data_IF_405548438235
#
_entry.id   IF_405548438235
#
_cell.length_a   1.000
_cell.length_b   1.000
_cell.length_c   1.000
_cell.angle_alpha   90.00
_cell.angle_beta   90.00
_cell.angle_gamma   90.00
#
_symmetry.space_group_name_H-M   'P 1'
#
loop_
_entity.id
_entity.type
_entity.pdbx_description
1 polymer ?
#
# COMPACT_ATOMS: atom_id res chain seq x y z
N UNK A 1 -24.63 7.77 -25.61
CA UNK A 1 -24.19 8.42 -26.23
C UNK A 1 -23.17 7.85 -27.41
N UNK A 2 -23.57 8.38 -28.55
CA UNK A 2 -22.39 8.45 -29.19
C UNK A 2 -21.02 8.56 -29.54
N UNK A 3 -20.52 7.18 -29.66
CA UNK A 3 -19.11 7.24 -29.13
C UNK A 3 -18.24 7.83 -30.63
N UNK A 4 -17.43 8.71 -30.48
CA UNK A 4 -16.57 9.22 -31.91
C UNK A 4 -15.25 8.41 -32.16
N UNK A 5 -15.57 7.62 -33.90
CA UNK A 5 -14.37 6.78 -33.75
C UNK A 5 -13.34 7.51 -34.05
N UNK A 6 -12.45 7.28 -33.52
CA UNK A 6 -11.17 7.47 -33.45
C UNK A 6 -10.13 6.31 -32.42
N UNK A 7 -8.84 6.00 -32.85
CA UNK A 7 -8.02 5.03 -32.04
C UNK A 7 -6.64 5.92 -31.91
N UNK A 8 -6.34 5.11 -30.69
CA UNK A 8 -5.43 6.28 -29.49
C UNK A 8 -4.97 5.83 -28.53
N UNK A 9 -3.72 5.66 -28.11
CA UNK A 9 -3.31 5.23 -26.40
C UNK A 9 -3.49 6.37 -25.73
N UNK A 10 -4.19 6.21 -24.38
CA UNK A 10 -3.64 6.66 -22.98
C UNK A 10 -2.96 6.29 -22.13
N UNK A 11 -1.99 6.83 -21.76
CA UNK A 11 -0.79 6.28 -20.63
C UNK A 11 -0.32 7.07 -19.43
N UNK A 12 -0.43 7.13 -18.26
CA UNK A 12 0.04 7.74 -17.24
C UNK A 12 1.52 7.47 -17.16
N UNK A 13 2.38 8.79 -16.99
CA UNK A 13 3.61 8.92 -16.47
C UNK A 13 3.66 9.35 -15.36
N UNK A 14 5.14 9.95 -14.64
CA UNK A 14 5.10 10.36 -13.67
C UNK A 14 4.35 12.08 -13.71
N UNK A 15 3.48 12.05 -13.29
CA UNK A 15 2.50 12.91 -12.46
C UNK A 15 2.44 13.52 -14.09
N UNK A 16 2.13 13.23 -14.72
CA UNK A 16 1.30 13.04 -16.53
C UNK A 16 0.34 12.30 -16.63
N UNK A 17 -0.49 12.39 -17.78
CA UNK A 17 -1.49 11.87 -18.84
C UNK A 17 -0.92 11.98 -20.14
N UNK A 18 -0.86 11.27 -20.64
CA UNK A 18 0.28 11.53 -22.08
C UNK A 18 -1.28 10.55 -23.67
N UNK A 19 -1.69 11.16 -24.34
CA UNK A 19 -2.38 10.85 -25.49
C UNK A 19 -1.50 10.69 -26.87
N UNK A 20 -1.93 9.35 -27.77
CA UNK A 20 -1.08 9.28 -28.52
C UNK A 20 -1.83 8.90 -29.47
N UNK A 21 -2.03 9.20 -30.76
CA UNK A 21 -2.44 8.65 -31.86
C UNK A 21 -1.48 8.18 -33.15
N UNK A 22 -1.99 7.35 -34.00
CA UNK A 22 -0.79 7.10 -35.15
C UNK A 22 -1.43 7.17 -36.02
N UNK A 23 -1.71 7.80 -36.87
CA UNK A 23 -2.96 8.38 -37.95
C UNK A 23 -1.86 7.84 -39.20
N UNK A 24 -2.39 7.33 -40.11
CA UNK A 24 -1.63 7.02 -41.63
C UNK A 24 -1.67 8.38 -42.11
N UNK A 25 -0.34 8.60 -42.55
CA UNK A 25 -0.21 9.58 -43.12
C UNK A 25 0.00 9.80 -44.77
N UNK A 26 -0.80 10.27 -45.99
CA UNK A 26 -1.07 9.92 -46.76
C UNK A 26 -0.57 11.29 -47.88
N UNK A 27 -1.26 12.69 -47.14
CA UNK A 27 -0.80 13.73 -47.62
C UNK A 27 0.04 15.14 -46.76
N UNK A 28 0.12 16.02 -46.78
CA UNK A 28 0.45 17.19 -46.35
C UNK A 28 -1.15 17.86 -45.85
N UNK A 29 -2.04 17.96 -46.91
CA UNK A 29 -3.12 18.12 -46.59
C UNK A 29 -4.31 17.33 -45.31
N UNK A 30 -4.39 16.21 -46.22
CA UNK A 30 -5.08 15.33 -44.92
C UNK A 30 -4.69 15.23 -43.78
N UNK A 31 -3.21 15.38 -43.47
CA UNK A 31 -2.54 15.51 -42.22
C UNK A 31 -2.88 16.92 -41.47
N UNK A 32 -2.73 17.84 -42.34
CA UNK A 32 -3.39 19.91 -41.48
C UNK A 32 -5.17 19.56 -40.90
N UNK A 33 -5.71 18.70 -41.79
CA UNK A 33 -7.11 18.48 -41.70
C UNK A 33 -6.96 17.43 -40.10
N UNK A 34 -6.55 16.63 -40.42
CA UNK A 34 -6.59 15.65 -38.92
C UNK A 34 -6.12 16.29 -38.20
N UNK A 35 -5.11 16.69 -37.88
CA UNK A 35 -4.79 17.90 -36.38
C UNK A 35 -5.55 18.50 -36.29
N UNK A 36 -6.37 19.84 -37.15
CA UNK A 36 -7.57 20.52 -36.69
C UNK A 36 -8.77 19.61 -36.02
N UNK A 37 -8.72 18.31 -36.89
CA UNK A 37 -9.77 17.89 -36.00
C UNK A 37 -9.39 17.12 -34.56
N UNK A 38 -7.99 16.75 -34.28
CA UNK A 38 -7.50 16.20 -33.08
C UNK A 38 -7.42 17.42 -31.75
N UNK A 39 -7.66 18.66 -32.64
CA UNK A 39 -7.33 19.67 -31.54
C UNK A 39 -9.13 20.09 -31.54
N UNK A 40 -9.90 19.78 -31.99
CA UNK A 40 -11.02 20.05 -31.48
C UNK A 40 -12.07 18.83 -31.32
N UNK A 41 -11.69 17.73 -31.50
CA UNK A 41 -12.43 16.67 -30.45
C UNK A 41 -11.44 16.24 -29.38
N UNK A 42 -10.25 16.40 -29.27
CA UNK A 42 -9.42 15.78 -28.03
C UNK A 42 -8.81 16.47 -27.26
N UNK A 43 -7.49 17.59 -27.96
CA UNK A 43 -7.92 18.74 -26.99
C UNK A 43 -8.50 19.72 -26.21
N UNK A 44 -9.79 20.45 -26.87
CA UNK A 44 -11.19 20.62 -26.58
C UNK A 44 -11.46 19.87 -25.38
N UNK A 45 -11.79 18.91 -25.53
CA UNK A 45 -12.54 17.77 -24.60
C UNK A 45 -11.58 17.92 -23.37
N UNK A 46 -10.54 17.71 -23.23
CA UNK A 46 -9.89 17.44 -22.13
C UNK A 46 -9.38 18.87 -21.71
N UNK A 47 -9.03 20.11 -22.41
CA UNK A 47 -9.71 21.25 -21.68
C UNK A 47 -11.34 21.16 -20.64
N UNK A 48 -12.27 20.86 -21.60
CA UNK A 48 -13.60 20.54 -20.87
C UNK A 48 -13.72 19.50 -19.63
N UNK A 49 -12.80 18.86 -19.61
CA UNK A 49 -13.11 18.26 -18.51
C UNK A 49 -11.99 18.56 -17.22
N UNK A 50 -11.19 18.97 -17.09
CA UNK A 50 -10.24 19.99 -16.44
C UNK A 50 -10.88 21.07 -16.26
N UNK A 51 -12.22 21.80 -16.33
CA UNK A 51 -12.66 22.69 -16.05
C UNK A 51 -14.25 22.15 -15.34
N UNK A 52 -14.46 20.85 -15.64
CA UNK A 52 -15.30 20.49 -14.74
C UNK A 52 -14.72 19.62 -14.15
N UNK A 53 -13.24 19.21 -13.42
CA UNK A 53 -13.05 18.79 -12.34
C UNK A 53 -12.22 20.05 -11.64
N UNK A 54 -13.09 20.91 -11.92
CA UNK A 54 -12.36 22.25 -11.18
C UNK A 54 -10.93 22.65 -11.47
N UNK A 55 -10.37 22.78 -12.00
CA UNK A 55 -8.80 22.82 -12.72
C UNK A 55 -9.26 24.50 -13.52
N UNK A 56 -8.15 25.50 -12.91
CA UNK A 56 -8.14 26.68 -13.66
C UNK A 56 -7.56 26.53 -15.01
N UNK A 57 -8.20 26.84 -16.40
CA UNK A 57 -7.15 26.58 -17.61
C UNK A 57 -7.26 27.96 -18.22
N UNK A 58 -5.72 28.49 -18.22
CA UNK A 58 -5.37 29.62 -18.62
C UNK A 58 -4.72 29.45 -19.90
N UNK A 59 -4.09 30.61 -20.28
CA UNK A 59 -3.25 31.00 -21.30
C UNK A 59 -2.02 30.91 -20.91
N UNK A 60 -0.78 30.24 -21.86
CA UNK A 60 0.78 29.67 -21.16
C UNK A 60 1.09 31.01 -20.70
N UNK A 61 1.90 30.60 -19.71
CA UNK A 61 2.60 31.86 -19.18
C UNK A 61 4.13 32.24 -19.77
N UNK A 62 4.59 31.19 -20.59
CA UNK A 62 5.26 32.07 -21.69
C UNK A 62 5.11 32.06 -23.04
N UNK A 63 3.67 32.49 -23.45
CA UNK A 63 2.82 32.55 -24.42
C UNK A 63 3.67 33.98 -24.85
N UNK A 64 4.28 35.15 -24.26
CA UNK A 64 5.20 36.37 -24.62
C UNK A 64 6.39 35.79 -25.80
N UNK A 65 6.77 35.15 -24.59
CA UNK A 65 8.41 34.81 -25.52
C UNK A 65 8.14 33.78 -26.39
N UNK A 66 7.28 32.72 -25.95
CA UNK A 66 7.31 31.80 -27.21
C UNK A 66 5.97 31.79 -28.19
N UNK A 67 5.26 33.54 -28.80
CA UNK A 67 4.50 33.33 -29.58
C UNK A 67 4.04 32.37 -30.73
N UNK A 68 5.17 31.69 -31.31
CA UNK A 68 4.84 30.73 -32.62
C UNK A 68 4.25 29.60 -31.89
N UNK A 69 4.73 29.27 -30.38
CA UNK A 69 3.87 27.75 -30.36
C UNK A 69 2.96 27.85 -29.46
N UNK A 70 2.85 29.19 -28.52
CA UNK A 70 1.79 29.40 -27.45
C UNK A 70 0.35 28.59 -27.90
N UNK A 71 -0.06 29.01 -28.78
CA UNK A 71 -1.32 28.28 -29.22
C UNK A 71 -1.77 27.13 -29.06
N UNK A 72 -0.64 25.91 -28.83
CA UNK A 72 -0.52 24.45 -28.20
C UNK A 72 -0.26 24.58 -26.76
N UNK A 73 0.34 25.51 -26.24
CA UNK A 73 0.05 25.29 -24.53
C UNK A 73 -1.07 25.93 -23.80
N UNK A 74 -1.01 25.27 -22.61
CA UNK A 74 -2.45 25.94 -21.51
C UNK A 74 -1.60 25.95 -20.24
N UNK A 75 -1.56 26.91 -19.70
CA UNK A 75 -1.42 26.54 -17.84
C UNK A 75 -2.26 26.20 -17.20
N UNK A 76 -2.38 25.30 -16.33
CA UNK A 76 -3.47 24.93 -15.87
C UNK A 76 -3.17 25.37 -13.79
N UNK A 77 -4.43 25.30 -13.23
CA UNK A 77 -3.89 25.50 -11.60
C UNK A 77 -5.39 24.85 -10.92
N UNK A 78 -4.55 24.11 -9.61
CA UNK A 78 -5.81 23.62 -9.39
C UNK A 78 -5.73 23.49 -7.52
N UNK A 79 -5.72 24.42 -6.99
CA UNK A 79 -5.01 24.22 -5.28
C UNK A 79 -3.48 24.61 -5.51
N UNK A 80 -3.12 23.84 -4.75
CA UNK A 80 -1.42 23.53 -4.48
C UNK A 80 -0.71 23.11 -6.40
N UNK A 81 -1.88 22.55 -6.88
CA UNK A 81 -1.31 21.55 -8.30
C UNK A 81 -1.22 22.48 -9.09
N UNK A 82 0.00 22.67 -9.56
CA UNK A 82 -0.24 23.23 -10.81
C UNK A 82 0.28 22.28 -12.17
N UNK A 83 -0.15 22.21 -13.23
CA UNK A 83 -0.22 21.78 -14.54
C UNK A 83 0.40 22.33 -15.96
N UNK A 84 0.50 22.02 -16.89
CA UNK A 84 0.64 22.34 -18.11
C UNK A 84 0.18 21.24 -19.25
N UNK A 85 -0.42 22.00 -20.07
CA UNK A 85 -1.47 20.82 -20.86
C UNK A 85 -0.65 21.70 -22.36
N UNK A 86 0.01 20.46 -23.01
CA UNK A 86 0.39 20.77 -24.59
C UNK A 86 -0.18 19.75 -25.51
N UNK A 87 -0.28 20.45 -26.88
CA UNK A 87 -0.31 19.62 -28.13
C UNK A 87 0.65 19.97 -28.91
N UNK A 88 0.99 18.87 -29.47
CA UNK A 88 2.03 18.49 -30.15
C UNK A 88 1.80 17.82 -31.37
N UNK A 89 1.49 17.50 -32.40
CA UNK A 89 1.25 17.29 -33.58
C UNK A 89 -0.15 15.99 -33.38
N UNK A 90 0.48 14.60 -33.09
CA UNK A 90 -0.32 13.45 -32.68
C UNK A 90 -0.44 13.76 -31.55
N UNK A 91 0.38 14.06 -30.13
CA UNK A 91 0.09 13.84 -28.76
C UNK A 91 -0.62 14.76 -28.20
N UNK A 92 -0.72 14.45 -27.15
CA UNK A 92 -1.45 15.19 -25.78
C UNK A 92 -0.85 15.24 -24.51
N UNK A 93 -0.12 15.80 -23.90
CA UNK A 93 0.20 15.86 -23.16
C UNK A 93 -0.08 17.19 -21.77
N UNK A 94 -0.43 16.18 -20.57
CA UNK A 94 -0.94 17.08 -19.49
C UNK A 94 -0.15 16.59 -18.11
N UNK A 95 1.11 17.48 -18.00
CA UNK A 95 1.93 17.46 -16.84
C UNK A 95 1.43 17.87 -15.87
N UNK A 96 1.70 17.65 -14.79
CA UNK A 96 1.46 18.03 -13.48
C UNK A 96 2.54 17.90 -11.87
N UNK A 97 1.96 19.57 -11.34
CA UNK A 97 3.62 19.29 -10.05
C UNK A 97 2.85 20.50 -9.06
N UNK A 98 3.54 20.21 -8.26
CA UNK A 98 3.24 20.93 -6.78
C UNK A 98 4.62 21.82 -6.50
N UNK A 99 4.26 22.78 -6.02
CA UNK A 99 5.86 23.91 -5.70
C UNK A 99 5.52 23.58 -3.92
N UNK A 100 5.16 22.88 -3.36
CA UNK A 100 4.99 23.09 -1.82
C UNK A 100 5.89 22.67 -0.79
N UNK A 101 6.25 21.11 -0.83
CA UNK A 101 6.65 20.08 -0.22
C UNK A 101 7.69 19.06 -1.28
N UNK A 102 8.77 19.10 -0.80
CA UNK A 102 10.11 18.00 -0.80
C UNK A 102 10.80 18.34 -2.62
N UNK A 103 10.41 19.65 -2.28
CA UNK A 103 11.30 20.25 -3.53
C UNK A 103 12.77 20.69 -3.29
N UNK A 104 13.73 19.87 -4.18
CA UNK A 104 15.52 19.74 -3.77
C UNK A 104 15.92 21.18 -4.69
N UNK A 105 14.80 21.35 -5.59
CA UNK A 105 15.72 22.64 -6.50
C UNK A 105 16.00 24.20 -5.69
N UNK A 106 16.90 24.69 -6.30
CA UNK A 106 16.65 26.33 -5.23
C UNK A 106 16.15 27.17 -5.81
N UNK A 107 14.93 27.26 -6.66
CA UNK A 107 14.03 28.07 -7.38
C UNK A 107 12.66 27.92 -6.70
N UNK A 108 12.47 26.84 -5.87
CA UNK A 108 11.35 26.41 -5.11
C UNK A 108 10.23 25.81 -6.29
N UNK A 109 10.59 25.36 -7.66
CA UNK A 109 9.59 25.25 -8.30
C UNK A 109 9.80 23.49 -8.40
N UNK A 110 8.16 22.68 -8.83
CA UNK A 110 8.74 21.24 -8.89
C UNK A 110 8.05 21.13 -10.54
N UNK A 111 7.85 22.02 -11.70
CA UNK A 111 7.79 21.91 -12.41
C UNK A 111 9.30 21.06 -13.18
N UNK A 112 10.30 20.91 -12.93
CA UNK A 112 11.68 20.28 -13.11
C UNK A 112 12.11 19.33 -12.33
N UNK A 113 11.02 18.75 -11.22
CA UNK A 113 11.76 17.67 -10.68
C UNK A 113 11.36 16.75 -10.76
N UNK A 114 12.09 15.56 -10.58
CA UNK A 114 12.37 14.19 -10.86
C UNK A 114 11.33 13.48 -10.04
N UNK A 115 10.71 12.04 -10.21
CA UNK A 115 9.67 11.60 -9.28
C UNK A 115 8.52 12.53 -8.92
N UNK A 116 7.99 13.19 -9.54
CA UNK A 116 7.10 13.96 -9.43
C UNK A 116 6.32 13.56 -8.15
N UNK A 117 5.17 12.11 -8.97
CA UNK A 117 4.40 11.87 -7.59
C UNK A 117 5.29 11.15 -6.44
N UNK A 118 6.06 10.93 -5.98
CA UNK A 118 6.49 10.32 -4.63
C UNK A 118 6.60 11.30 -3.59
N UNK A 119 7.12 12.78 -4.41
CA UNK A 119 7.41 14.48 -3.81
C UNK A 119 6.07 14.83 -3.47
N UNK A 120 4.94 14.62 -4.15
CA UNK A 120 3.48 15.08 -3.74
C UNK A 120 2.96 14.51 -2.26
N UNK A 121 2.51 15.34 -1.22
CA UNK A 121 1.93 15.57 -0.12
C UNK A 121 0.66 14.45 -0.48
N UNK A 122 -0.17 13.89 0.19
CA UNK A 122 -0.65 12.75 -0.16
C UNK A 122 -2.24 13.29 -0.55
N UNK A 123 -2.97 14.34 -0.03
CA UNK A 123 -4.15 14.80 -0.46
C UNK A 123 -3.52 15.39 -1.61
N UNK A 124 -2.34 16.19 -2.11
CA UNK A 124 -2.49 16.48 -3.68
C UNK A 124 -1.91 15.29 -4.69
N UNK A 125 -1.12 14.38 -4.17
CA UNK A 125 -1.10 13.66 -4.83
C UNK A 125 -2.55 12.47 -5.05
N UNK A 126 -3.53 12.45 -4.38
CA UNK A 126 -4.53 11.85 -4.38
C UNK A 126 -5.94 12.74 -5.88
N UNK A 127 -5.47 14.07 -5.12
CA UNK A 127 -6.20 14.97 -6.29
C UNK A 127 -5.49 14.81 -7.64
N UNK A 128 -4.21 14.96 -7.79
CA UNK A 128 -3.82 14.58 -9.20
C UNK A 128 -4.04 13.26 -9.75
N UNK A 129 -4.38 12.08 -8.95
CA UNK A 129 -4.66 10.89 -9.17
C UNK A 129 -5.91 11.00 -9.90
N UNK A 130 -6.66 11.20 -8.97
CA UNK A 130 -8.35 11.64 -9.49
C UNK A 130 -8.28 12.76 -10.67
N UNK A 131 -7.65 13.39 -11.18
CA UNK A 131 -8.00 14.35 -12.49
C UNK A 131 -7.61 13.04 -13.37
N UNK A 132 -6.07 12.52 -13.30
CA UNK A 132 -6.02 11.64 -14.33
C UNK A 132 -6.76 10.39 -14.79
N UNK A 133 -7.26 9.68 -13.64
CA UNK A 133 -8.51 8.81 -13.88
C UNK A 133 -9.69 8.92 -14.66
N UNK A 134 -9.98 10.23 -13.89
CA UNK A 134 -11.15 10.58 -14.33
C UNK A 134 -10.80 11.77 -15.96
N UNK A 135 -9.99 11.40 -16.57
CA UNK A 135 -9.83 12.29 -18.06
C UNK A 135 -9.92 10.79 -18.59
N UNK A 136 -8.99 10.10 -18.17
CA UNK A 136 -8.69 8.33 -18.88
C UNK A 136 -10.17 8.06 -19.03
N UNK A 137 -10.74 7.88 -18.05
CA UNK A 137 -12.14 7.35 -17.89
C UNK A 137 -12.68 7.94 -18.66
N UNK A 138 -13.31 9.29 -19.06
CA UNK A 138 -13.55 9.54 -20.31
C UNK A 138 -13.34 9.56 -21.99
N UNK A 139 -12.03 9.93 -21.53
CA UNK A 139 -11.70 9.85 -23.06
C UNK A 139 -11.79 8.38 -23.64
N UNK A 140 -11.73 7.34 -22.78
CA UNK A 140 -11.57 5.81 -23.26
C UNK A 140 -13.14 5.70 -23.48
N UNK A 141 -14.52 6.47 -22.36
CA UNK A 141 -15.86 5.97 -22.63
C UNK A 141 -16.37 6.76 -24.14
N UNK A 142 -15.75 8.05 -24.65
CA UNK A 142 -16.34 9.09 -25.45
C UNK A 142 -15.39 8.46 -26.73
N UNK A 143 -14.50 8.03 -27.32
CA UNK A 143 -13.61 7.34 -28.30
C UNK A 143 -13.61 5.90 -28.22
N UNK A 144 -14.42 5.51 -29.71
CA UNK A 144 -14.57 3.78 -29.44
C UNK A 144 -13.17 3.17 -30.02
N UNK A 145 -12.21 3.90 -30.06
CA UNK A 145 -11.04 3.09 -29.87
C UNK A 145 -9.49 3.84 -29.22
N UNK A 146 -9.72 4.00 -28.11
CA UNK A 146 -9.38 4.53 -27.25
C UNK A 146 -8.77 3.58 -26.22
N UNK A 147 -7.56 3.11 -25.83
CA UNK A 147 -6.97 2.44 -25.32
C UNK A 147 -6.10 2.85 -24.19
N UNK A 148 -6.63 2.31 -22.96
CA UNK A 148 -5.50 2.45 -21.77
C UNK A 148 -4.59 1.53 -21.42
N UNK A 149 -3.47 2.21 -21.38
CA UNK A 149 -2.22 1.19 -21.09
C UNK A 149 -1.11 2.01 -19.83
N UNK A 150 -1.29 1.95 -18.81
CA UNK A 150 -1.07 2.08 -17.65
C UNK A 150 0.14 1.38 -17.93
N UNK A 151 1.72 2.31 -17.89
CA UNK A 151 2.86 2.22 -18.33
C UNK A 151 3.76 2.98 -17.04
N UNK A 152 2.66 3.12 -15.95
CA UNK A 152 3.35 3.32 -14.53
C UNK A 152 4.22 2.85 -13.68
N UNK A 153 5.02 2.58 -12.68
CA UNK A 153 6.24 1.85 -11.95
C UNK A 153 4.81 1.52 -10.96
N UNK A 154 3.29 2.30 -11.21
CA UNK A 154 2.18 1.96 -9.53
C UNK A 154 1.17 0.98 -10.59
N UNK A 155 1.49 0.78 -11.70
CA UNK A 155 0.30 -0.20 -12.55
C UNK A 155 0.39 -1.63 -11.75
N UNK A 156 1.31 -1.64 -10.74
CA UNK A 156 1.55 -3.09 -10.44
C UNK A 156 1.37 -3.05 -8.70
N UNK A 157 1.03 -1.95 -8.53
CA UNK A 157 0.96 -2.09 -6.84
C UNK A 157 -0.54 -1.36 -6.77
N UNK A 158 -1.10 -2.47 -5.73
CA UNK A 158 -2.24 -1.82 -4.79
C UNK A 158 -2.68 -0.61 -4.37
N UNK A 159 -3.38 -0.13 -4.48
CA UNK A 159 -3.87 1.68 -4.02
C UNK A 159 -4.59 1.89 -5.39
N UNK A 160 -4.83 3.37 -4.76
CA UNK A 160 -5.40 4.59 -6.00
C UNK A 160 -4.75 4.61 -6.89
N UNK A 161 -5.16 4.56 -8.61
CA UNK A 161 -4.68 5.00 -9.61
C UNK A 161 -3.63 3.45 -10.04
N UNK A 162 -4.07 2.49 -9.09
CA UNK A 162 -3.35 1.10 -9.20
C UNK A 162 -4.19 -0.22 -8.82
N UNK A 163 -3.58 -1.48 -8.60
CA UNK A 163 -4.95 -2.72 -8.94
C UNK A 163 -5.63 -2.06 -7.39
N UNK A 164 -7.15 -2.47 -7.35
CA UNK A 164 -8.04 -2.82 -6.06
C UNK A 164 -7.47 -4.53 -5.46
N UNK A 165 -7.74 -4.30 -4.18
CA UNK A 165 -7.02 -5.32 -3.44
C UNK A 165 -7.69 -6.23 -4.07
N UNK A 166 -9.00 -6.93 -4.90
CA UNK A 166 -9.35 -8.03 -5.50
C UNK A 166 -9.05 -8.44 -6.71
N UNK A 167 -8.14 -7.38 -7.37
CA UNK A 167 -7.49 -7.75 -8.58
C UNK A 167 -6.08 -8.02 -8.22
N UNK A 168 -5.79 -7.68 -7.11
CA UNK A 168 -3.73 -7.88 -6.37
C UNK A 168 -4.11 -8.90 -6.04
N UNK A 169 -5.31 -9.50 -5.29
CA UNK A 169 -5.39 -11.09 -4.43
C UNK A 169 -5.86 -11.65 -6.08
N UNK A 170 -6.69 -12.13 -6.54
CA UNK A 170 -6.55 -12.68 -8.12
C UNK A 170 -5.18 -12.96 -8.78
N UNK A 171 -4.37 -12.14 -9.10
CA UNK A 171 -3.29 -11.92 -9.52
C UNK A 171 -1.93 -13.04 -8.61
N UNK A 172 -2.16 -12.37 -7.40
CA UNK A 172 -1.29 -13.16 -6.19
C UNK A 172 -1.67 -14.67 -6.53
N UNK A 173 -2.44 -15.02 -6.04
CA UNK A 173 -2.87 -16.36 -5.96
C UNK A 173 -2.30 -16.91 -7.69
N UNK A 174 -2.97 -16.69 -8.82
CA UNK A 174 -2.58 -17.20 -9.39
C UNK A 174 -1.24 -17.42 -9.86
N UNK A 175 0.07 -16.34 -9.54
CA UNK A 175 1.06 -16.11 -9.23
C UNK A 175 1.81 -17.63 -8.95
N UNK A 176 1.07 -18.13 -7.64
CA UNK A 176 1.37 -19.23 -6.94
C UNK A 176 1.85 -20.70 -8.30
N UNK A 177 2.88 -21.41 -7.60
CA UNK A 177 3.06 -22.30 -8.88
C UNK A 177 1.81 -23.59 -8.20
N UNK A 178 0.80 -23.38 -7.22
CA UNK A 178 -0.13 -24.47 -6.54
C UNK A 178 -0.98 -24.21 -7.19
N UNK A 179 -1.67 -22.78 -7.86
CA UNK A 179 -2.72 -22.66 -8.26
C UNK A 179 -3.07 -23.54 -9.44
N UNK A 180 -4.84 -23.90 -9.16
CA UNK A 180 -5.76 -24.62 -9.97
C UNK A 180 -6.37 -23.71 -10.44
N UNK A 181 -7.07 -24.33 -11.89
CA UNK A 181 -7.80 -23.07 -12.36
C UNK A 181 -9.46 -23.61 -12.12
N UNK A 182 -9.60 -24.67 -11.92
CA UNK A 182 -10.53 -25.08 -11.75
C UNK A 182 -11.15 -24.95 -10.10
N UNK A 183 -10.09 -24.22 -9.35
CA UNK A 183 -10.47 -23.82 -7.90
C UNK A 183 -10.94 -22.43 -8.16
N UNK A 184 -9.82 -22.21 -9.09
CA UNK A 184 -9.43 -20.54 -8.67
C UNK A 184 -8.66 -20.17 -7.49
N UNK A 185 -8.14 -21.08 -6.69
CA UNK A 185 -6.94 -20.71 -5.81
C UNK A 185 -6.21 -22.14 -5.76
N UNK A 186 -5.35 -22.29 -4.70
CA UNK A 186 -4.56 -23.34 -4.57
C UNK A 186 -5.51 -24.93 -3.87
N UNK A 187 -4.81 -25.96 -4.45
CA UNK A 187 -5.35 -27.23 -3.58
C UNK A 187 -5.64 -26.98 -1.30
N UNK A 188 -6.23 -27.33 -1.10
CA UNK A 188 -6.25 -26.84 0.56
C UNK A 188 -6.23 -28.64 0.88
N UNK A 189 -4.90 -28.81 1.13
CA UNK A 189 -3.90 -30.25 1.38
C UNK A 189 -4.53 -30.62 2.74
N UNK A 190 -4.59 -30.03 4.14
CA UNK A 190 -5.08 -29.91 5.03
C UNK A 190 -5.90 -29.13 5.49
N UNK A 191 -6.98 -30.06 6.82
CA UNK A 191 -8.34 -29.34 7.32
C UNK A 191 -7.89 -28.24 8.34
N UNK A 192 -6.48 -28.14 8.64
CA UNK A 192 -6.15 -27.08 9.18
C UNK A 192 -6.24 -25.73 8.75
N UNK A 193 -5.97 -25.75 7.67
CA UNK A 193 -5.86 -25.12 6.33
C UNK A 193 -6.74 -24.33 6.12
N UNK A 194 -7.62 -24.71 6.58
CA UNK A 194 -9.13 -24.26 6.44
C UNK A 194 -9.76 -24.30 7.96
N UNK A 195 -9.33 -24.37 8.93
CA UNK A 195 -10.09 -24.59 10.40
C UNK A 195 -9.81 -22.94 11.09
N UNK A 196 -10.88 -22.30 10.71
CA UNK A 196 -10.91 -20.95 11.65
C UNK A 196 -10.36 -20.82 12.69
N UNK A 197 -10.13 -19.98 13.97
CA UNK A 197 -9.72 -19.92 15.07
C UNK A 197 -10.94 -20.25 16.05
N UNK A 198 -12.06 -20.75 15.32
CA UNK A 198 -13.22 -20.97 16.34
C UNK A 198 -13.60 -22.78 15.99
N UNK A 199 -12.51 -23.09 15.43
CA UNK A 199 -12.81 -24.68 14.75
C UNK A 199 -13.15 -24.93 13.39
N UNK A 200 -14.72 -24.23 12.90
CA UNK A 200 -15.34 -24.08 11.98
C UNK A 200 -14.45 -24.03 10.45
N UNK A 201 -15.13 -24.75 9.80
CA UNK A 201 -14.56 -23.72 8.21
C UNK A 201 -14.60 -23.26 7.52
N UNK A 202 -13.48 -22.29 7.10
CA UNK A 202 -13.36 -20.83 6.46
C UNK A 202 -13.72 -21.37 4.93
N UNK A 203 -14.65 -20.87 4.64
CA UNK A 203 -14.82 -21.12 2.79
C UNK A 203 -14.29 -19.42 1.80
N UNK A 204 -14.01 -20.18 1.14
CA UNK A 204 -13.30 -19.37 -0.08
C UNK A 204 -14.60 -18.58 -0.48
N UNK A 205 -13.93 -17.13 -0.48
CA UNK A 205 -15.08 -15.94 -1.29
C UNK A 205 -16.11 -15.87 0.47
N UNK A 206 -15.84 -16.36 1.98
CA UNK A 206 -16.78 -15.91 2.90
C UNK A 206 -16.42 -14.86 3.48
N UNK A 207 -17.24 -14.02 4.29
CA UNK A 207 -17.22 -12.66 5.05
C UNK A 207 -16.50 -13.19 6.25
N UNK A 208 -15.13 -12.98 6.92
CA UNK A 208 -14.90 -13.22 8.14
C UNK A 208 -14.41 -11.90 9.19
N UNK A 209 -14.04 -12.22 9.73
CA UNK A 209 -13.15 -11.01 10.92
C UNK A 209 -11.97 -11.73 11.15
N UNK A 210 -10.94 -10.82 10.99
CA UNK A 210 -9.46 -11.12 11.54
C UNK A 210 -8.92 -9.49 12.38
N UNK A 211 -7.80 -10.25 12.56
CA UNK A 211 -7.07 -9.06 13.03
C UNK A 211 -5.95 -8.51 12.44
N UNK A 212 -5.99 -7.48 12.63
CA UNK A 212 -4.67 -6.15 11.91
C UNK A 212 -3.74 -6.43 12.58
N UNK A 213 -2.73 -5.88 12.05
CA UNK A 213 -0.98 -5.81 12.43
C UNK A 213 -1.26 -5.17 13.86
N UNK A 214 -2.13 -4.41 14.22
CA UNK A 214 -2.20 -3.82 15.49
C UNK A 214 -3.40 -4.19 16.64
N UNK A 215 -3.83 -5.34 16.51
CA UNK A 215 -4.61 -6.44 17.10
C UNK A 215 -6.03 -5.69 17.34
N UNK A 216 -6.53 -4.83 16.09
CA UNK A 216 -8.18 -4.49 16.00
C UNK A 216 -8.63 -5.39 15.31
N UNK A 217 -10.24 -5.52 15.63
CA UNK A 217 -10.66 -6.51 14.72
C UNK A 217 -11.32 -5.97 13.26
N UNK A 218 -11.28 -6.30 12.07
CA UNK A 218 -11.99 -5.99 11.11
C UNK A 218 -12.12 -7.11 10.70
N UNK A 219 -13.35 -6.45 9.43
CA UNK A 219 -14.00 -7.62 8.57
C UNK A 219 -13.57 -7.48 7.30
N UNK A 220 -13.70 -8.38 6.72
CA UNK A 220 -13.67 -8.59 5.34
C UNK A 220 -13.92 -10.00 4.54
N UNK A 221 -13.71 -9.78 3.07
CA UNK A 221 -13.90 -11.35 2.44
C UNK A 221 -12.89 -12.19 2.54
N UNK A 222 -12.71 -13.15 2.80
CA UNK A 222 -11.27 -14.07 2.47
C UNK A 222 -11.32 -15.15 1.19
N UNK A 223 -10.21 -14.75 1.07
CA UNK A 223 -9.70 -15.89 -0.23
C UNK A 223 -8.57 -16.19 -0.15
N UNK A 224 -8.49 -17.81 -0.26
CA UNK A 224 -7.45 -18.84 0.00
C UNK A 224 -6.27 -18.53 -0.78
N UNK A 225 -5.23 -18.65 0.00
CA UNK A 225 -4.27 -18.65 -1.53
C UNK A 225 -3.40 -19.90 -1.06
N UNK A 226 -2.58 -20.05 -0.18
CA UNK A 226 -1.46 -20.97 0.10
C UNK A 226 -1.50 -21.84 1.53
N UNK A 227 -0.82 -23.08 1.96
CA UNK A 227 -0.96 -23.51 3.39
C UNK A 227 -2.41 -22.92 4.06
N UNK A 228 -1.66 -22.52 5.53
CA UNK A 228 -2.65 -21.73 6.76
C UNK A 228 -3.21 -20.74 6.16
N UNK A 229 -2.75 -20.04 5.01
CA UNK A 229 -2.30 -18.21 4.05
C UNK A 229 -4.13 -17.74 3.80
N UNK A 230 -4.48 -16.89 4.11
CA UNK A 230 -5.57 -15.77 3.44
C UNK A 230 -5.71 -15.01 3.49
N UNK A 231 -6.29 -14.45 1.98
CA UNK A 231 -6.11 -13.22 2.26
C UNK A 231 -7.50 -12.60 2.08
N UNK A 232 -7.53 -11.49 3.12
CA UNK A 232 -8.85 -11.13 3.78
C UNK A 232 -9.34 -9.24 3.06
N UNK A 233 -9.69 -9.50 2.07
CA UNK A 233 -10.25 -8.30 1.08
C UNK A 233 -11.27 -7.18 2.63
N UNK A 234 -10.41 -6.33 3.00
CA UNK A 234 -10.85 -5.29 4.14
C UNK A 234 -11.93 -4.17 3.20
N UNK A 235 -11.33 -3.90 2.09
CA UNK A 235 -12.68 -2.59 1.24
C UNK A 235 -11.71 -2.37 -0.16
N UNK A 236 -11.57 -1.63 -0.77
CA UNK A 236 -11.78 -1.13 -1.95
C UNK A 236 -9.89 -1.57 -2.40
N UNK A 237 -8.58 -1.16 -1.21
CA UNK A 237 -7.59 -1.13 -1.41
C UNK A 237 -6.73 -1.85 -0.37
N UNK A 238 -7.68 -2.67 0.20
CA UNK A 238 -7.30 -3.18 1.79
C UNK A 238 -7.03 -4.56 1.89
N UNK A 239 -5.99 -5.17 2.02
CA UNK A 239 -5.79 -6.82 2.28
C UNK A 239 -4.92 -6.58 2.94
N UNK A 240 -5.63 -8.01 4.19
CA UNK A 240 -4.74 -8.50 4.81
C UNK A 240 -4.08 -9.56 5.04
N UNK A 241 -3.20 -10.51 4.94
CA UNK A 241 -2.63 -11.54 4.67
C UNK A 241 -2.90 -12.11 6.80
N UNK A 242 -4.04 -13.33 6.65
CA UNK A 242 -3.78 -14.03 7.97
C UNK A 242 -3.93 -15.32 7.96
N UNK A 243 -3.44 -15.50 9.18
CA UNK A 243 -3.87 -17.32 9.14
C UNK A 243 -5.04 -17.97 9.48
N UNK A 244 -5.29 -18.84 9.34
CA UNK A 244 -6.33 -19.84 9.28
C UNK A 244 -7.44 -19.37 10.98
N UNK A 245 -5.93 -19.61 11.64
CA UNK A 245 -6.25 -19.62 13.08
C UNK A 245 -6.01 -18.29 13.49
N UNK A 246 -6.65 -17.27 12.99
CA UNK A 246 -6.33 -15.40 13.23
C UNK A 246 -7.96 -15.16 12.39
N UNK A 247 -8.62 -16.18 11.61
CA UNK A 247 -9.75 -16.01 11.21
C UNK A 247 -11.27 -16.22 12.10
N UNK A 248 -11.89 -15.31 12.26
CA UNK A 248 -13.31 -15.88 12.87
C UNK A 248 -14.47 -15.58 12.06
N UNK A 249 -15.24 -16.81 12.25
CA UNK A 249 -16.49 -16.66 11.22
C UNK A 249 -17.77 -15.70 11.75
N UNK A 250 -17.68 -15.62 13.03
CA UNK A 250 -18.62 -15.19 13.89
C UNK A 250 -17.62 -14.18 14.46
N UNK A 251 -18.53 -13.08 14.66
CA UNK A 251 -17.95 -11.25 15.48
C UNK A 251 -17.26 -12.02 16.74
N UNK A 252 -16.21 -11.86 16.96
CA UNK A 252 -15.25 -12.36 18.42
C UNK A 252 -15.50 -11.92 19.16
N UNK A 253 -16.61 -11.07 19.59
CA UNK A 253 -16.74 -9.63 20.60
C UNK A 253 -16.68 -8.59 20.29
N UNK A 254 -16.20 -7.41 21.29
CA UNK A 254 -15.95 -6.52 21.81
C UNK A 254 -14.83 -5.61 20.37
N UNK A 255 -15.10 -5.05 19.15
CA UNK A 255 -14.18 -4.78 18.09
C UNK A 255 -13.39 -3.52 18.38
N UNK A 256 -13.75 -3.11 19.46
CA UNK A 256 -12.91 -1.71 20.42
C UNK A 256 -11.70 -2.52 20.98
N UNK A 257 -11.82 -3.65 21.61
CA UNK A 257 -10.60 -3.97 22.53
C UNK A 257 -9.27 -4.80 21.29
N UNK A 258 -8.33 -3.86 21.54
CA UNK A 258 -7.34 -4.53 20.80
C UNK A 258 -6.80 -5.44 21.44
N UNK A 259 -6.35 -6.69 20.46
CA UNK A 259 -5.66 -8.46 20.92
C UNK A 259 -4.65 -7.97 20.49
N UNK A 260 -3.71 -6.99 21.14
CA UNK A 260 -2.35 -7.08 21.03
C UNK A 260 -1.23 -7.40 22.06
N UNK A 261 -1.62 -8.44 22.67
CA UNK A 261 -0.87 -8.80 24.28
C UNK A 261 0.24 -8.76 23.84
N UNK A 262 1.01 -9.60 22.91
CA UNK A 262 2.05 -9.40 22.65
C UNK A 262 3.01 -8.50 22.09
N UNK A 263 2.42 -7.58 21.64
CA UNK A 263 3.12 -6.31 21.32
C UNK A 263 3.04 -5.52 22.54
N UNK A 264 1.73 -5.58 23.11
CA UNK A 264 2.23 -4.72 24.62
C UNK A 264 3.26 -5.16 25.67
N UNK A 265 3.34 -6.53 25.78
CA UNK A 265 4.28 -7.26 26.59
C UNK A 265 5.81 -7.06 25.49
N UNK A 266 6.19 -7.08 24.79
CA UNK A 266 7.18 -6.71 23.81
C UNK A 266 7.56 -5.03 24.37
N UNK A 267 6.59 -4.22 24.14
CA UNK A 267 7.06 -2.34 24.42
C UNK A 267 7.04 -2.46 25.95
N UNK A 268 6.33 -3.04 26.66
CA UNK A 268 6.80 -3.07 28.38
C UNK A 268 8.27 -3.49 28.31
N UNK A 269 8.23 -4.78 27.89
CA UNK A 269 9.71 -5.43 28.86
C UNK A 269 10.66 -4.33 28.04
N UNK A 270 10.83 -3.77 26.89
CA UNK A 270 11.96 -2.79 26.22
C UNK A 270 11.33 -1.57 27.00
N UNK A 271 10.58 -1.20 27.76
CA UNK A 271 10.53 -0.29 28.55
C UNK A 271 11.35 0.01 29.79
N UNK A 272 10.84 -1.32 30.49
CA UNK A 272 11.61 -1.42 31.51
C UNK A 272 12.95 -1.93 31.27
N UNK A 273 13.80 -2.46 30.13
CA UNK A 273 15.15 -3.00 30.06
C UNK A 273 15.90 -1.08 29.90
N UNK A 274 14.86 -0.41 28.84
CA UNK A 274 15.30 0.90 29.03
C UNK A 274 15.21 2.24 30.24
N UNK A 275 14.59 1.53 30.85
CA UNK A 275 14.47 2.04 32.47
C UNK A 275 15.71 1.37 33.38
N UNK A 276 15.62 0.43 33.45
CA UNK A 276 17.18 -0.26 34.23
C UNK A 276 18.64 0.33 33.61
N UNK A 277 18.58 0.31 31.92
CA UNK A 277 19.75 1.01 31.93
C UNK A 277 20.19 2.33 32.36
N UNK A 278 18.98 3.26 32.66
CA UNK A 278 18.82 4.61 32.70
C UNK A 278 19.23 4.79 34.39
N UNK A 279 19.17 3.50 34.94
CA UNK A 279 18.87 3.49 36.61
C UNK A 279 17.64 4.24 37.15
N UNK A 280 16.49 4.28 36.15
CA UNK A 280 15.17 4.36 37.05
C UNK A 280 14.83 3.28 37.49
N UNK A 281 15.29 2.86 38.80
CA UNK A 281 14.41 1.42 39.38
C UNK A 281 13.09 1.61 40.02
N UNK A 282 12.61 3.00 40.06
CA UNK A 282 11.40 2.89 40.38
C UNK A 282 10.51 2.69 38.98
N UNK A 283 10.56 3.21 37.64
CA UNK A 283 10.16 2.56 37.00
C UNK A 283 9.95 1.56 36.30
N UNK A 284 10.72 0.83 36.68
CA UNK A 284 11.03 -0.44 36.02
C UNK A 284 10.74 -1.03 37.35
N UNK A 285 10.10 -0.93 38.04
CA UNK A 285 9.66 -1.59 39.12
C UNK A 285 8.03 -1.78 39.21
N UNK A 286 7.44 -0.43 39.02
CA UNK A 286 6.34 -0.42 38.06
C UNK A 286 5.94 -1.16 36.81
N UNK A 287 6.57 -0.95 36.02
CA UNK A 287 6.67 -2.31 34.55
C UNK A 287 6.62 -3.09 34.88
N UNK A 288 7.12 -3.88 36.04
CA UNK A 288 7.28 -5.36 36.51
C UNK A 288 6.18 -5.87 36.95
N UNK A 289 5.62 -5.01 38.28
CA UNK A 289 4.45 -5.19 38.36
C UNK A 289 3.35 -5.34 37.67
N UNK A 290 3.19 -4.33 36.26
CA UNK A 290 2.17 -4.53 35.54
C UNK A 290 2.28 -5.70 34.26
N UNK A 291 3.98 -6.17 34.09
CA UNK A 291 4.02 -7.20 33.72
C UNK A 291 3.81 -8.31 34.00
N UNK A 292 4.36 -9.14 34.95
CA UNK A 292 4.54 -10.11 36.20
C UNK A 292 3.36 -9.97 37.52
N UNK A 293 2.95 -11.20 37.82
CA UNK A 293 2.54 -11.64 38.93
C UNK A 293 3.15 -11.09 40.18
N UNK A 294 2.67 -10.44 41.17
CA UNK A 294 3.94 -10.25 42.18
C UNK A 294 4.46 -11.55 43.26
N UNK A 295 6.11 -11.34 42.96
CA UNK A 295 6.37 -12.99 44.11
C UNK A 295 6.59 -13.76 42.69
N UNK A 296 6.08 -13.80 41.78
CA UNK A 296 6.72 -14.86 40.78
C UNK A 296 8.36 -15.17 40.43
N UNK A 297 9.00 -16.06 40.43
CA UNK A 297 10.52 -16.35 39.86
C UNK A 297 10.25 -15.76 38.72
N UNK A 298 11.38 -15.18 38.02
CA UNK A 298 11.33 -14.74 36.66
C UNK A 298 12.73 -15.52 35.90
N UNK A 299 12.82 -16.34 34.81
CA UNK A 299 13.69 -16.79 33.97
C UNK A 299 14.26 -16.43 32.91
N UNK A 300 15.35 -16.21 32.51
CA UNK A 300 16.17 -15.98 31.09
C UNK A 300 16.12 -17.31 30.56
N UNK A 301 16.09 -17.34 29.20
CA UNK A 301 16.41 -18.87 28.70
C UNK A 301 17.47 -18.23 27.47
N UNK A 302 18.92 -19.25 27.93
CA UNK A 302 19.78 -18.85 26.87
C UNK A 302 20.05 -19.71 26.21
N UNK A 303 19.90 -19.43 25.08
CA UNK A 303 20.75 -20.59 23.29
C UNK A 303 22.03 -20.86 23.33
N UNK A 304 22.47 -21.54 23.56
CA UNK A 304 24.02 -22.20 23.71
C UNK A 304 24.38 -22.20 22.34
N UNK A 305 23.79 -22.28 21.09
CA UNK A 305 24.11 -22.56 19.71
C UNK A 305 24.54 -21.38 19.27
N UNK A 306 23.67 -19.69 20.03
CA UNK A 306 23.83 -18.72 19.22
C UNK A 306 24.33 -17.73 20.47
N UNK A 307 25.22 -18.41 21.25
CA UNK A 307 25.45 -17.63 22.80
C UNK A 307 24.82 -16.56 23.01
N UNK A 308 23.23 -16.60 23.19
CA UNK A 308 22.05 -15.24 23.45
C UNK A 308 21.43 -16.09 23.66
N UNK A 309 20.53 -14.57 24.55
CA UNK A 309 19.55 -14.85 24.81
C UNK A 309 18.17 -14.82 24.01
N UNK A 310 16.93 -15.29 24.75
CA UNK A 310 15.81 -15.30 23.82
C UNK A 310 14.99 -14.04 24.18
N UNK A 311 14.91 -13.32 23.32
CA UNK A 311 14.03 -11.96 23.69
C UNK A 311 12.25 -11.97 23.87
N UNK A 312 11.71 -11.36 24.43
CA UNK A 312 10.25 -11.62 24.29
C UNK A 312 9.78 -12.04 23.49
N UNK A 313 8.41 -13.35 24.19
CA UNK A 313 7.55 -13.59 23.59
C UNK A 313 8.58 -14.70 22.39
N UNK A 314 9.48 -15.19 22.88
CA UNK A 314 10.49 -16.57 22.77
C UNK A 314 10.87 -15.97 20.87
N UNK A 315 10.89 -14.92 20.42
CA UNK A 315 11.03 -14.44 19.25
C UNK A 315 12.63 -13.52 18.74
N UNK A 316 13.34 -14.33 18.24
CA UNK A 316 14.56 -13.72 17.95
C UNK A 316 15.79 -13.54 19.44
N UNK A 317 16.92 -13.12 18.93
CA UNK A 317 17.96 -13.62 20.06
C UNK A 317 18.44 -11.92 20.62
N UNK A 318 18.98 -12.33 21.88
CA UNK A 318 19.43 -10.69 22.60
C UNK A 318 20.50 -11.19 23.27
N UNK A 319 21.81 -10.00 22.98
CA UNK A 319 22.93 -10.66 23.58
C UNK A 319 23.31 -10.19 25.05
N UNK A 320 22.31 -9.19 25.40
CA UNK A 320 22.05 -8.54 26.85
C UNK A 320 21.18 -9.40 27.73
N UNK A 321 21.47 -9.58 29.00
CA UNK A 321 20.23 -9.91 29.98
C UNK A 321 19.39 -9.45 30.28
N UNK A 322 19.92 -8.12 30.35
CA UNK A 322 19.13 -7.10 30.01
C UNK A 322 17.96 -6.99 29.30
N UNK A 323 18.35 -6.97 27.86
CA UNK A 323 17.30 -6.77 26.87
C UNK A 323 16.63 -8.31 26.80
N UNK A 324 17.09 -9.31 27.30
CA UNK A 324 16.15 -10.32 27.32
C UNK A 324 14.65 -10.75 27.65
N UNK A 325 14.02 -11.37 27.07
CA UNK A 325 12.77 -11.82 27.73
C UNK A 325 12.70 -12.18 28.97
N UNK A 326 11.75 -12.10 29.92
CA UNK A 326 11.72 -12.24 31.11
C UNK A 326 10.40 -13.38 30.74
N UNK A 327 10.63 -13.99 31.50
CA UNK A 327 9.62 -15.61 31.69
C UNK A 327 8.78 -15.94 33.35
N UNK A 328 8.11 -16.16 33.06
CA UNK A 328 7.04 -17.00 34.27
C UNK A 328 7.72 -18.75 34.26
N UNK A 329 7.51 -19.38 35.38
CA UNK A 329 7.39 -20.56 35.36
C UNK A 329 6.39 -21.67 34.50
N UNK A 330 5.49 -20.90 34.46
CA UNK A 330 4.61 -21.67 33.05
C UNK A 330 4.84 -21.34 32.21
N UNK A 331 5.35 -20.45 31.79
CA UNK A 331 5.58 -20.18 30.45
C UNK A 331 6.95 -20.49 29.64
N UNK A 332 7.90 -21.27 30.56
CA UNK A 332 8.87 -22.17 30.35
C UNK A 332 8.31 -23.13 29.29
N UNK A 333 7.49 -23.80 29.87
CA UNK A 333 6.88 -25.61 29.24
C UNK A 333 7.88 -26.29 29.43
N UNK A 334 8.57 -26.56 28.19
CA UNK A 334 9.65 -27.69 27.91
C UNK A 334 11.01 -27.10 28.12
N UNK A 335 11.18 -25.57 28.13
CA UNK A 335 12.18 -24.89 28.02
C UNK A 335 13.18 -25.04 29.72
N UNK A 336 11.89 -25.31 30.51
CA UNK A 336 13.04 -25.40 31.90
C UNK A 336 13.71 -27.01 32.00
N UNK A 337 13.26 -27.67 31.63
CA UNK A 337 14.55 -28.93 31.49
C UNK A 337 15.48 -28.47 30.61
N UNK A 338 16.78 -28.39 31.29
CA UNK A 338 18.19 -27.90 29.94
C UNK A 338 18.07 -29.38 29.21
N UNK A 339 18.19 -28.77 27.70
CA UNK A 339 18.51 -29.34 26.39
C UNK A 339 19.93 -29.26 25.86
N UNK A 340 20.48 -29.64 24.90
CA UNK A 340 21.48 -29.47 24.05
C UNK A 340 21.59 -28.17 23.20
N UNK A 341 20.70 -27.13 23.26
CA UNK A 341 20.36 -26.14 22.98
C UNK A 341 20.29 -25.13 23.78
N UNK A 342 19.37 -24.81 24.74
CA UNK A 342 18.63 -24.03 25.28
C UNK A 342 18.82 -24.32 27.27
N UNK A 343 18.60 -23.66 27.60
CA UNK A 343 19.01 -23.83 29.52
C UNK A 343 17.91 -22.36 29.93
N UNK A 344 16.94 -22.62 30.71
CA UNK A 344 16.38 -21.87 31.20
C UNK A 344 17.34 -21.42 32.62
N UNK A 345 17.64 -20.14 32.89
CA UNK A 345 18.59 -19.51 34.14
C UNK A 345 17.71 -18.75 34.78
N UNK A 346 17.34 -18.73 36.02
CA UNK A 346 16.61 -18.08 37.12
C UNK A 346 17.47 -16.57 37.18
N UNK A 347 16.83 -15.60 37.13
CA UNK A 347 17.13 -14.25 36.77
C UNK A 347 18.07 -13.77 37.82
N UNK A 348 17.77 -14.29 39.03
CA UNK A 348 19.12 -13.94 40.07
C UNK A 348 20.52 -14.56 39.42
N UNK A 349 20.23 -15.47 39.30
CA UNK A 349 21.49 -16.11 38.52
C UNK A 349 22.19 -15.79 37.41
N UNK A 350 21.76 -14.81 36.74
CA UNK A 350 22.24 -14.80 35.75
C UNK A 350 22.66 -12.92 35.27
N UNK A 351 23.34 -12.42 36.33
CA UNK A 351 23.69 -11.58 36.71
C UNK A 351 25.42 -11.47 36.27
#
# INVERSE_FOLDING_TARGET
>A
MTQINRSGTVCFGDASINIWEEPKRTSIAQWNEWEKLFRKQVFKRFIQQLNRLGWHVGEWDEADEYRCIAHNHRTCTKGDLQGQLEITGRTVQFQMWQDVANITREDGKGRYEFDKEKRMPYLIHLEMQRTRNRIRDYLCNVFAGYDFKDMSPNANRRGPGGLTAMEWVERDIRSTGHFVEELGHARISMGRNETSAEGETITHGARVFTIDNKGRIVSGTAYYDLNSSWHVVTGKYGVLCSQASEIYLHNPGCLRVKRNERQRRQRLEREMAKAIKAMDFKRAQVLKEVLFPDNEPLYLIWHKGHSAWYAPNFCGYRTSASDAGKYTRAELGSYIQEDYLTKAVPLGEAA
#
